data_IF_162029713731
#
_entry.id   IF_162029713731
#
_cell.length_a   1.000
_cell.length_b   1.000
_cell.length_c   1.000
_cell.angle_alpha   90.00
_cell.angle_beta   90.00
_cell.angle_gamma   90.00
#
_symmetry.space_group_name_H-M   'P 1'
#
loop_
_entity.id
_entity.type
_entity.pdbx_description
1 polymer ?
#
# COMPACT_ATOMS: atom_id res chain seq x y z
N UNK A 1 -2.31 5.73 -8.23
CA UNK A 1 -3.53 5.41 -8.66
C UNK A 1 -3.94 3.85 -8.71
N UNK A 2 -4.11 3.00 -7.62
CA UNK A 2 -4.62 2.04 -7.20
C UNK A 2 -5.98 2.32 -7.06
N UNK A 3 -6.62 0.85 -6.96
CA UNK A 3 -8.42 1.19 -6.85
C UNK A 3 -9.22 1.89 -5.84
N UNK A 4 -8.05 2.36 -4.59
CA UNK A 4 -8.78 2.34 -3.50
C UNK A 4 -8.57 3.78 -2.98
N UNK A 5 -7.78 4.24 -3.61
CA UNK A 5 -7.08 5.77 -2.81
C UNK A 5 -7.42 6.65 -2.50
N UNK A 6 -9.20 6.65 -2.97
CA UNK A 6 -9.87 7.53 -2.38
C UNK A 6 -11.24 7.22 -1.51
N UNK A 7 -11.15 5.77 -1.45
CA UNK A 7 -12.04 4.96 -0.10
C UNK A 7 -11.49 5.12 1.38
N UNK A 8 -12.71 5.20 2.12
CA UNK A 8 -12.28 5.20 3.80
C UNK A 8 -11.98 3.76 3.98
N UNK A 9 -10.99 3.38 5.12
CA UNK A 9 -10.39 2.40 5.84
C UNK A 9 -12.11 1.38 5.86
N UNK A 10 -13.27 2.54 6.30
CA UNK A 10 -14.52 1.33 6.39
C UNK A 10 -14.77 0.76 4.93
N UNK A 11 -14.99 1.67 3.81
CA UNK A 11 -15.65 0.98 3.00
C UNK A 11 -14.24 0.16 2.04
N UNK A 12 -13.67 0.65 2.46
CA UNK A 12 -12.59 -0.99 1.80
C UNK A 12 -13.05 -2.50 1.85
N UNK A 13 -13.03 -3.20 0.84
CA UNK A 13 -13.11 -4.99 0.63
C UNK A 13 -12.44 -5.77 1.79
N UNK A 14 -13.31 -6.50 2.68
CA UNK A 14 -12.29 -7.43 3.00
C UNK A 14 -10.95 -7.84 3.51
N UNK A 15 -10.97 -8.22 2.06
CA UNK A 15 -9.78 -8.78 1.44
C UNK A 15 -8.29 -7.37 1.06
N UNK A 16 -9.11 -6.09 0.82
CA UNK A 16 -8.33 -5.07 0.58
C UNK A 16 -7.54 -5.04 2.10
N UNK A 17 -8.28 -4.76 3.22
CA UNK A 17 -8.19 -4.26 4.12
C UNK A 17 -6.91 -5.52 4.69
N UNK A 18 -7.40 -6.89 4.94
CA UNK A 18 -6.36 -7.95 5.16
C UNK A 18 -5.19 -7.70 4.68
N UNK A 19 -5.15 -7.30 3.09
CA UNK A 19 -3.69 -7.35 2.65
C UNK A 19 -3.03 -5.75 3.15
N UNK A 20 -3.62 -4.51 3.26
CA UNK A 20 -3.29 -3.51 3.55
C UNK A 20 -2.96 -3.18 4.84
N UNK A 21 -3.37 -4.28 5.95
CA UNK A 21 -3.05 -5.03 7.42
C UNK A 21 -1.58 -5.52 7.21
N UNK A 22 -1.18 -6.65 6.03
CA UNK A 22 -0.05 -7.07 6.15
C UNK A 22 0.96 -6.46 5.72
N UNK A 23 0.71 -5.28 5.06
CA UNK A 23 1.70 -4.15 4.52
C UNK A 23 1.80 -3.25 5.67
N UNK A 24 1.39 -3.20 6.78
CA UNK A 24 1.00 -2.51 8.10
C UNK A 24 0.54 -1.17 8.17
N UNK A 25 -0.47 -0.85 7.47
CA UNK A 25 -1.46 -0.17 7.40
C UNK A 25 -2.37 -0.53 8.43
N UNK A 26 -3.12 0.60 9.08
CA UNK A 26 -3.93 0.90 10.32
C UNK A 26 -4.68 1.50 9.59
N UNK A 27 -6.08 1.67 10.36
CA UNK A 27 -7.40 2.39 9.73
C UNK A 27 -6.96 4.00 9.97
N UNK A 28 -5.85 4.48 11.13
CA UNK A 28 -5.50 5.70 11.34
C UNK A 28 -4.25 6.04 10.34
N UNK A 29 -3.47 4.81 9.78
CA UNK A 29 -2.61 5.50 8.76
C UNK A 29 -3.23 5.50 7.45
N UNK A 30 -4.27 4.61 7.22
CA UNK A 30 -4.99 4.70 5.92
C UNK A 30 -6.02 6.08 5.79
N UNK A 31 -6.84 6.32 6.33
CA UNK A 31 -7.60 7.42 7.13
C UNK A 31 -6.71 9.07 7.21
N UNK A 32 -5.48 8.88 7.48
CA UNK A 32 -4.34 10.14 7.61
C UNK A 32 -3.81 10.08 6.81
N UNK A 33 -3.69 9.55 5.95
CA UNK A 33 -2.87 9.72 4.69
C UNK A 33 -1.31 9.83 4.89
N UNK A 34 -1.37 8.34 6.00
CA UNK A 34 0.00 7.97 6.56
C UNK A 34 0.59 6.78 5.60
N UNK A 35 1.68 6.71 5.58
CA UNK A 35 1.69 5.18 5.26
C UNK A 35 2.68 4.24 6.40
N UNK A 36 2.74 2.96 6.22
CA UNK A 36 3.49 2.08 6.61
C UNK A 36 5.06 2.44 6.20
N UNK A 37 6.06 2.17 7.18
CA UNK A 37 7.34 1.94 6.66
C UNK A 37 7.65 1.13 5.26
N UNK A 38 7.14 -0.34 5.33
CA UNK A 38 7.26 -0.76 4.36
C UNK A 38 7.35 -0.45 2.55
N UNK A 39 6.36 0.97 2.70
CA UNK A 39 6.02 1.22 1.18
C UNK A 39 7.41 2.18 0.96
N UNK A 40 8.36 3.06 2.42
CA UNK A 40 9.49 2.88 1.68
C UNK A 40 10.95 1.83 0.98
N UNK A 41 10.17 0.64 1.28
CA UNK A 41 11.06 -0.26 0.51
C UNK A 41 11.06 -1.13 -0.76
N UNK A 42 12.04 -1.64 -1.39
CA UNK A 42 11.99 -1.86 -2.97
C UNK A 42 11.00 -3.17 -2.83
N UNK A 43 10.11 -3.64 -4.09
CA UNK A 43 9.37 -5.12 -4.00
C UNK A 43 10.30 -6.20 -3.68
N UNK A 44 11.37 -6.49 -4.00
CA UNK A 44 12.41 -7.17 -3.62
C UNK A 44 12.75 -7.00 -2.22
N UNK A 45 12.82 -6.06 -1.33
CA UNK A 45 12.74 -6.50 0.17
C UNK A 45 11.92 -6.47 0.47
N UNK A 46 10.55 -6.69 0.29
CA UNK A 46 9.24 -6.68 0.85
C UNK A 46 9.30 -8.65 1.20
N UNK A 47 8.95 -8.99 1.79
CA UNK A 47 8.76 -10.38 1.81
C UNK A 47 7.12 -10.94 1.24
N UNK A 48 6.96 -12.32 0.78
CA UNK A 48 6.07 -13.17 0.12
C UNK A 48 4.32 -12.45 0.30
N UNK A 49 4.20 -12.22 2.00
CA UNK A 49 2.96 -11.67 2.07
C UNK A 49 2.79 -10.82 1.74
N UNK A 50 3.29 -9.53 1.69
CA UNK A 50 3.53 -8.27 1.47
C UNK A 50 3.36 -8.23 0.06
N UNK A 51 4.23 -8.82 -1.01
CA UNK A 51 3.94 -8.26 -1.88
C UNK A 51 2.71 -8.93 -2.74
N UNK A 52 2.31 -9.64 -2.43
CA UNK A 52 0.75 -10.50 -2.71
C UNK A 52 -0.61 -9.26 -1.74
N UNK A 53 -0.10 -9.00 -0.81
CA UNK A 53 -0.94 -7.87 -0.88
C UNK A 53 -0.97 -6.60 -1.49
N UNK A 54 0.44 -5.90 -1.70
CA UNK A 54 0.60 -5.28 -2.80
C UNK A 54 -0.31 -5.66 -4.10
N UNK A 55 -0.11 -6.52 -4.56
CA UNK A 55 -1.03 -6.75 -5.95
C UNK A 55 -2.88 -7.42 -5.70
N UNK A 56 -2.88 -7.32 -4.47
CA UNK A 56 -4.41 -7.60 -3.97
C UNK A 56 -5.00 -5.73 -4.21
N UNK A 57 -3.87 -4.86 -3.62
CA UNK A 57 -4.20 -3.42 -3.47
C UNK A 57 -4.07 -2.67 -5.19
N UNK A 58 -3.57 -3.81 -5.73
CA UNK A 58 -3.34 -3.14 -7.04
C UNK A 58 -1.87 -2.54 -7.97
N UNK A 59 -0.79 -3.24 -7.05
CA UNK A 59 0.41 -2.49 -7.67
C UNK A 59 0.90 -3.97 -8.05
N UNK A 60 2.18 -3.47 -8.53
CA UNK A 60 2.86 -4.52 -9.32
C UNK A 60 4.32 -4.02 -8.79
N UNK A 61 5.69 -5.13 -9.16
CA UNK A 61 6.95 -4.51 -8.63
C UNK A 61 6.96 -3.15 -9.58
N UNK A 62 6.80 -2.67 -10.58
CA UNK A 62 7.08 -1.57 -11.31
C UNK A 62 6.42 -0.42 -10.79
N UNK A 63 5.04 -0.78 -10.15
CA UNK A 63 4.06 0.33 -9.97
C UNK A 63 4.37 1.01 -8.36
N UNK A 64 4.83 -0.12 -7.48
CA UNK A 64 6.03 0.00 -6.52
C UNK A 64 6.87 0.58 -6.56
N UNK A 65 7.83 0.18 -6.82
CA UNK A 65 9.66 0.52 -6.57
C UNK A 65 9.75 1.66 -7.92
N UNK A 66 8.36 2.49 -8.71
CA UNK A 66 8.79 3.98 -8.90
C UNK A 66 8.27 4.57 -7.89
N UNK A 67 7.26 4.49 -6.89
CA UNK A 67 6.90 5.23 -5.78
C UNK A 67 8.21 5.41 -5.22
N UNK A 68 9.06 4.60 -4.74
CA UNK A 68 10.16 4.76 -3.77
C UNK A 68 11.00 5.73 -4.20
N UNK A 69 11.40 6.19 -5.48
CA UNK A 69 12.92 7.19 -5.43
C UNK A 69 12.14 8.02 -6.14
N UNK A 70 11.36 8.92 -6.46
CA UNK A 70 10.83 10.30 -6.65
C UNK A 70 10.02 10.36 -5.93
N UNK A 71 9.21 10.54 -5.20
CA UNK A 71 8.44 11.07 -4.16
C UNK A 71 7.52 10.31 -3.78
N UNK A 72 7.79 10.20 -2.41
CA UNK A 72 7.03 9.35 -1.44
C UNK A 72 6.92 8.16 -2.23
N UNK A 73 6.52 6.63 -1.92
CA UNK A 73 5.86 5.98 -2.06
C UNK A 73 4.53 5.61 -1.84
N UNK A 74 3.51 6.41 -2.73
CA UNK A 74 2.15 6.93 -2.96
C UNK A 74 2.64 8.19 -1.75
N UNK A 75 2.50 9.26 -2.94
CA UNK A 75 1.86 10.55 -2.61
C UNK A 75 0.72 10.10 -2.70
N UNK A 76 -0.17 9.71 -1.58
CA UNK A 76 -1.97 10.51 -1.43
C UNK A 76 -1.65 11.64 -1.33
N UNK A 77 -1.83 12.26 -2.53
CA UNK A 77 -2.02 13.88 -2.68
C UNK A 77 -2.89 13.76 -4.09
#
# INVERSE_FOLDING_TARGET
MTKYEDEDWKDLPEDVKAAAKKLGYTKKMWNGDKEPDCCDEYWDDLDEDQRQAATVLGYDKESWDKGGILDKCCVIL
#
